data_IF_741445068852
#
_entry.id   IF_741445068852
#
_cell.length_a   1.000
_cell.length_b   1.000
_cell.length_c   1.000
_cell.angle_alpha   90.00
_cell.angle_beta   90.00
_cell.angle_gamma   90.00
#
_symmetry.space_group_name_H-M   'P 1'
#
loop_
_entity.id
_entity.type
_entity.pdbx_description
1 polymer ?
#
# COMPACT_ATOMS: atom_id res chain seq x y z
N UNK A 1 -0.71 7.40 18.98
CA UNK A 1 -1.26 6.78 18.41
C UNK A 1 -2.38 7.08 17.32
N UNK A 2 -2.00 7.75 16.31
CA UNK A 2 -2.28 8.68 14.98
C UNK A 2 -2.40 7.31 14.22
N UNK A 3 -1.36 6.50 14.04
CA UNK A 3 -1.22 6.04 13.04
C UNK A 3 -2.27 4.84 12.73
N UNK A 4 -2.93 4.29 14.61
CA UNK A 4 -4.31 3.28 14.57
C UNK A 4 -5.77 3.69 14.37
N UNK A 5 -5.79 4.97 14.98
CA UNK A 5 -6.99 6.17 15.10
C UNK A 5 -7.05 6.72 13.96
N UNK A 6 -6.13 7.60 13.35
CA UNK A 6 -6.74 8.45 12.06
C UNK A 6 -6.22 7.56 10.74
N UNK A 7 -5.61 6.39 10.46
CA UNK A 7 -5.43 5.90 9.49
C UNK A 7 -6.05 4.50 9.14
N UNK A 8 -6.81 4.06 10.18
CA UNK A 8 -7.86 2.80 9.80
C UNK A 8 -8.80 3.41 9.60
N UNK A 9 -9.45 2.56 8.47
CA UNK A 9 -10.99 2.92 7.68
C UNK A 9 -12.02 2.86 8.69
N UNK A 10 -11.68 1.84 9.95
CA UNK A 10 -12.72 1.53 11.18
C UNK A 10 -11.58 1.85 12.55
N UNK A 11 -11.24 2.27 13.25
CA UNK A 11 -10.31 1.89 14.33
C UNK A 11 -10.57 0.95 15.11
N UNK A 12 -11.67 0.67 15.27
CA UNK A 12 -12.74 -0.47 16.19
C UNK A 12 -12.15 -1.53 15.98
N UNK A 13 -11.99 -1.81 14.41
CA UNK A 13 -11.40 -3.12 13.94
C UNK A 13 -10.14 -3.54 14.22
N UNK A 14 -9.48 -2.85 14.60
CA UNK A 14 -7.76 -2.90 15.15
C UNK A 14 -7.58 -2.64 16.40
N UNK A 15 -7.92 -3.99 17.31
CA UNK A 15 -8.39 -4.41 18.62
C UNK A 15 -6.48 -3.85 19.44
N UNK A 16 -6.67 -3.96 20.88
CA UNK A 16 -5.09 -3.56 20.66
C UNK A 16 -4.18 -4.98 21.47
N UNK A 17 -4.90 -5.87 21.24
CA UNK A 17 -4.14 -7.50 20.92
C UNK A 17 -3.34 -7.56 19.48
N UNK A 18 -4.25 -7.00 18.55
CA UNK A 18 -3.62 -6.55 16.86
C UNK A 18 -2.45 -5.97 17.09
N UNK A 19 -2.66 -4.44 17.74
CA UNK A 19 -2.26 -3.17 17.73
C UNK A 19 -0.42 -3.88 18.24
N UNK A 20 -0.53 -4.87 19.45
CA UNK A 20 0.64 -5.19 20.25
C UNK A 20 1.78 -6.34 19.52
N UNK A 21 0.84 -7.03 18.97
CA UNK A 21 1.18 -7.98 17.56
C UNK A 21 2.67 -7.69 17.16
N UNK A 22 1.41 -6.32 16.38
CA UNK A 22 2.54 -5.23 14.99
C UNK A 22 3.35 -5.09 15.59
N UNK A 23 3.16 -4.04 17.01
CA UNK A 23 4.03 -3.73 17.56
C UNK A 23 5.13 -4.11 18.12
N UNK A 24 5.07 -5.60 18.50
CA UNK A 24 6.23 -5.98 18.72
C UNK A 24 7.16 -6.84 17.42
N UNK A 25 6.55 -6.90 16.57
CA UNK A 25 7.31 -7.21 14.89
C UNK A 25 8.48 -6.28 14.89
N UNK A 26 7.82 -4.94 14.64
CA UNK A 26 8.35 -3.52 14.42
C UNK A 26 9.62 -3.54 15.49
N UNK A 27 9.55 -3.82 16.47
CA UNK A 27 10.37 -3.72 17.79
C UNK A 27 11.40 -4.40 17.88
N UNK A 28 11.22 -5.51 16.77
CA UNK A 28 12.90 -6.42 16.62
C UNK A 28 13.73 -6.15 16.09
N UNK A 29 15.16 -6.27 16.89
CA UNK A 29 16.38 -5.94 16.14
C UNK A 29 16.14 -5.29 14.31
N UNK A 30 16.50 -4.49 13.72
CA UNK A 30 16.60 -3.74 12.83
C UNK A 30 15.38 -3.59 12.01
N UNK A 31 14.16 -3.94 12.27
CA UNK A 31 12.84 -4.19 11.46
C UNK A 31 12.18 -2.82 11.29
N UNK A 32 12.21 -1.92 12.33
CA UNK A 32 12.07 -0.26 12.14
C UNK A 32 13.02 0.21 11.09
N UNK A 33 14.20 0.01 11.15
CA UNK A 33 15.26 0.46 10.06
C UNK A 33 15.11 0.01 8.95
N UNK A 34 14.63 -1.41 8.71
CA UNK A 34 14.29 -1.86 7.93
C UNK A 34 13.18 -1.10 6.79
N UNK A 35 11.98 -0.90 7.80
CA UNK A 35 10.72 -0.37 7.18
C UNK A 35 10.91 0.64 6.98
N UNK A 36 11.70 2.36 7.66
CA UNK A 36 12.18 3.34 6.71
C UNK A 36 12.82 3.10 5.72
N UNK A 37 13.76 1.87 5.81
CA UNK A 37 14.49 2.45 4.42
C UNK A 37 13.74 2.32 2.97
N UNK A 38 12.87 1.38 3.01
CA UNK A 38 11.69 1.19 1.91
C UNK A 38 11.25 3.30 1.38
N UNK A 39 10.87 3.98 3.01
CA UNK A 39 10.56 4.89 2.73
C UNK A 39 12.00 6.32 2.18
N UNK A 40 12.88 5.69 2.55
CA UNK A 40 14.07 6.43 2.35
C UNK A 40 14.34 5.79 0.04
N UNK A 41 13.94 4.85 -0.32
CA UNK A 41 13.93 4.30 -1.32
C UNK A 41 12.91 5.25 -2.65
N UNK A 42 12.27 5.72 -1.71
CA UNK A 42 11.16 5.99 -2.99
C UNK A 42 11.86 7.16 -3.92
N UNK A 43 12.66 7.79 -3.82
CA UNK A 43 12.70 8.60 -4.88
C UNK A 43 14.07 7.77 -5.88
N UNK A 44 14.87 6.66 -5.34
CA UNK A 44 15.29 5.61 -6.32
C UNK A 44 14.52 4.74 -7.05
N UNK A 45 13.25 4.84 -6.64
CA UNK A 45 12.77 3.41 -6.85
C UNK A 45 11.37 4.12 -8.01
N UNK A 46 11.37 5.47 -7.93
CA UNK A 46 10.65 6.45 -9.18
C UNK A 46 11.62 6.11 -10.49
N UNK A 47 12.82 6.49 -10.23
CA UNK A 47 13.98 6.07 -11.53
C UNK A 47 13.95 4.59 -12.08
N UNK A 48 14.16 3.87 -10.91
CA UNK A 48 14.40 2.45 -11.61
C UNK A 48 12.87 2.07 -12.14
N UNK A 49 11.95 1.74 -11.46
CA UNK A 49 10.72 1.88 -12.31
C UNK A 49 10.32 2.25 -13.63
N UNK A 50 11.16 3.40 -14.10
CA UNK A 50 10.69 4.17 -15.73
C UNK A 50 11.49 2.63 -16.36
N UNK A 51 12.34 2.07 -16.46
CA UNK A 51 12.53 0.92 -17.12
C UNK A 51 11.33 0.11 -17.24
N UNK A 52 10.74 -0.66 -16.00
CA UNK A 52 9.61 -1.07 -15.65
C UNK A 52 8.65 -0.89 -16.51
N UNK A 53 8.16 0.04 -16.51
CA UNK A 53 7.13 1.00 -17.11
C UNK A 53 7.53 1.18 -18.93
N UNK A 54 8.15 1.23 -19.14
CA UNK A 54 8.50 1.47 -20.76
C UNK A 54 7.87 0.06 -21.28
N UNK A 55 7.91 -1.25 -20.78
CA UNK A 55 6.76 -2.21 -21.04
C UNK A 55 5.52 -2.44 -20.20
N UNK A 56 4.03 -1.78 -20.94
CA UNK A 56 2.92 -2.16 -20.08
C UNK A 56 2.51 -4.27 -19.67
N UNK A 57 2.14 -4.43 -18.39
CA UNK A 57 2.21 -5.63 -18.46
C UNK A 57 0.61 -6.20 -18.92
N UNK A 58 0.22 -6.85 -19.74
CA UNK A 58 -0.22 -7.25 -20.50
C UNK A 58 -1.02 -8.52 -20.23
N UNK A 59 -0.89 -9.29 -18.96
CA UNK A 59 -1.93 -10.13 -18.47
C UNK A 59 -3.48 -9.47 -18.00
N UNK A 60 -4.36 -9.99 -17.40
CA UNK A 60 -5.19 -9.18 -16.28
C UNK A 60 -4.68 -8.44 -15.08
N UNK A 61 -5.08 -7.46 -14.58
CA UNK A 61 -4.98 -6.76 -13.41
C UNK A 61 -5.77 -6.54 -12.84
N UNK A 62 -6.25 -7.22 -11.29
CA UNK A 62 -6.89 -6.02 -10.53
C UNK A 62 -6.55 -5.52 -9.56
N UNK A 63 -6.66 -4.38 -9.64
CA UNK A 63 -6.84 -3.14 -8.60
C UNK A 63 -7.50 -3.02 -7.65
N UNK A 64 -7.27 -2.91 -6.70
CA UNK A 64 -8.27 -2.91 -5.06
C UNK A 64 -7.92 -1.26 -4.37
N UNK A 65 -8.75 -0.63 -4.60
CA UNK A 65 -8.59 0.36 -3.59
C UNK A 65 -9.59 0.36 -2.54
N UNK A 66 -9.13 1.15 -1.26
CA UNK A 66 -9.80 0.82 -0.43
C UNK A 66 -10.67 2.23 -0.19
N UNK A 67 -12.20 2.27 -0.18
CA UNK A 67 -12.73 3.74 -0.26
C UNK A 67 -12.61 5.27 0.96
N UNK A 68 -11.34 4.42 1.77
CA UNK A 68 -11.56 5.49 2.66
C UNK A 68 -9.85 5.74 2.71
N UNK A 69 -8.99 5.35 1.62
CA UNK A 69 -7.79 5.34 1.43
C UNK A 69 -7.65 5.69 -0.31
N UNK A 70 -7.08 4.85 -1.35
CA UNK A 70 -6.99 5.34 -2.41
C UNK A 70 -7.77 5.25 -3.38
N UNK A 71 -9.00 4.48 -2.58
CA UNK A 71 -10.62 4.39 -3.72
C UNK A 71 -10.16 4.09 -5.20
N UNK A 72 -10.67 4.39 -5.83
CA UNK A 72 -10.19 4.74 -7.53
C UNK A 72 -8.94 4.71 -8.29
N UNK A 73 -8.44 5.63 -7.01
CA UNK A 73 -6.98 6.18 -7.54
C UNK A 73 -5.80 4.68 -7.51
N UNK A 74 -6.04 3.45 -7.09
CA UNK A 74 -5.25 2.57 -7.37
C UNK A 74 -5.33 1.65 -8.59
N UNK A 75 -6.82 2.04 -9.39
CA UNK A 75 -6.83 1.05 -10.88
C UNK A 75 -6.51 2.76 -11.72
N UNK A 76 -6.38 3.94 -11.86
CA UNK A 76 -6.04 4.87 -12.53
C UNK A 76 -4.14 4.81 -12.57
N UNK A 77 -3.43 4.59 -11.25
CA UNK A 77 -2.30 4.20 -11.04
C UNK A 77 -1.55 2.93 -11.88
N UNK A 78 -2.59 2.06 -12.26
CA UNK A 78 -2.35 0.77 -12.03
C UNK A 78 -2.53 0.53 -13.60
N UNK A 79 -3.24 1.58 -14.41
CA UNK A 79 -3.45 1.58 -16.02
C UNK A 79 -2.32 2.29 -16.63
N UNK A 80 -1.45 2.83 -15.59
CA UNK A 80 0.17 3.53 -16.34
C UNK A 80 0.72 2.01 -16.70
N UNK A 81 0.54 1.49 -15.76
CA UNK A 81 1.44 0.32 -15.83
C UNK A 81 0.84 -1.16 -16.31
N UNK A 82 -0.32 -1.41 -16.75
CA UNK A 82 -1.41 -2.36 -17.70
C UNK A 82 -2.02 -2.09 -18.28
N UNK A 83 -1.88 -2.92 -19.24
CA UNK A 83 -3.29 -2.54 -20.37
C UNK A 83 -4.34 -3.55 -20.36
N UNK A 84 -4.66 -4.53 -19.38
CA UNK A 84 -5.94 -5.19 -18.57
C UNK A 84 -6.44 -4.76 -17.34
N UNK A 85 -6.80 -3.74 -16.87
CA UNK A 85 -6.88 -3.32 -15.24
C UNK A 85 -9.06 -3.52 -14.73
N UNK A 86 -9.25 -4.56 -14.30
CA UNK A 86 -10.15 -4.43 -13.45
C UNK A 86 -10.20 -3.56 -12.37
N UNK A 87 -10.93 -2.75 -12.43
CA UNK A 87 -10.88 -2.05 -10.67
C UNK A 87 -11.89 -2.47 -9.69
N UNK A 88 -11.84 -2.53 -8.39
CA UNK A 88 -12.47 -3.05 -7.52
C UNK A 88 -11.96 -1.84 -6.04
N UNK A 89 -13.18 -0.98 -5.93
CA UNK A 89 -13.37 -0.35 -4.28
C UNK A 89 -14.09 -0.92 -3.36
N UNK A 90 -12.98 -1.30 -2.14
CA UNK A 90 -14.07 -2.10 -1.17
C UNK A 90 -14.49 -1.26 -0.51
N UNK A 91 -15.95 -0.94 -0.15
CA UNK A 91 -16.88 -0.18 0.77
C UNK A 91 -16.51 -0.28 1.98
N UNK A 92 -16.40 0.52 3.19
CA UNK A 92 -15.87 1.16 4.41
C UNK A 92 -14.61 0.88 5.02
N UNK A 93 -14.01 0.23 3.63
CA UNK A 93 -12.05 0.18 4.11
C UNK A 93 -10.95 1.47 3.69
#
# INVERSE_FOLDING_TARGET
>A
DRFWNDFAGTPAKIDEATRRHYAKLYARPGAMRAAFAQFRSIRKDAVDNQAALAKKLPMPVLAVGGAKSFGETEAVVMRNAATKVTEVVIPES
#
